data_IF_223792707078
#
_entry.id   IF_223792707078
#
_cell.length_a   1.000
_cell.length_b   1.000
_cell.length_c   1.000
_cell.angle_alpha   90.00
_cell.angle_beta   90.00
_cell.angle_gamma   90.00
#
_symmetry.space_group_name_H-M   'P 1'
#
loop_
_entity.id
_entity.type
_entity.pdbx_description
1 polymer ?
#
# COMPACT_ATOMS: atom_id res chain seq x y z
N UNK A 1 15.71 0.76 16.84
CA UNK A 1 14.45 2.18 16.89
C UNK A 1 13.70 1.53 16.30
N UNK A 2 12.57 1.14 16.96
CA UNK A 2 11.39 1.07 16.65
C UNK A 2 10.14 2.80 16.42
N UNK A 3 9.79 2.96 15.54
CA UNK A 3 9.02 3.75 15.23
C UNK A 3 7.81 3.72 13.74
N UNK A 4 7.75 4.96 13.78
CA UNK A 4 7.00 5.44 12.21
C UNK A 4 7.79 6.33 11.73
N UNK A 5 7.94 5.98 10.09
CA UNK A 5 7.90 6.99 8.92
C UNK A 5 7.03 7.73 8.90
N UNK A 6 7.12 8.92 8.31
CA UNK A 6 5.95 9.99 8.49
C UNK A 6 6.58 10.93 7.14
N UNK A 7 5.45 10.51 6.07
CA UNK A 7 5.73 11.95 4.90
C UNK A 7 5.01 13.12 5.52
N UNK A 8 5.47 14.14 5.23
CA UNK A 8 4.56 15.79 5.44
C UNK A 8 4.48 16.74 4.48
N UNK A 9 3.38 17.41 4.82
CA UNK A 9 3.23 18.57 3.91
C UNK A 9 4.32 18.98 3.30
N UNK A 10 4.93 19.61 4.37
CA UNK A 10 6.47 20.04 3.87
C UNK A 10 7.45 19.73 3.05
N UNK A 11 7.32 18.40 2.68
CA UNK A 11 7.95 17.24 1.61
C UNK A 11 8.91 17.06 2.26
N UNK A 12 9.00 16.56 3.30
CA UNK A 12 10.15 16.09 4.43
C UNK A 12 9.89 15.10 4.96
N UNK A 13 10.27 13.87 4.68
CA UNK A 13 10.41 12.53 5.36
C UNK A 13 11.19 12.64 6.72
N UNK A 14 10.15 12.17 7.46
CA UNK A 14 10.30 12.58 9.31
C UNK A 14 10.70 11.02 9.79
N UNK A 15 10.88 10.80 10.82
CA UNK A 15 11.24 9.86 11.52
C UNK A 15 10.40 9.83 12.83
N UNK A 16 9.31 9.02 13.28
CA UNK A 16 9.08 9.41 15.05
C UNK A 16 8.79 7.91 15.61
N UNK A 17 9.98 7.78 16.89
CA UNK A 17 10.20 6.86 17.70
C UNK A 17 8.96 6.40 18.35
N UNK A 18 8.63 5.38 18.77
CA UNK A 18 7.30 4.55 19.29
C UNK A 18 7.59 5.17 20.56
N UNK A 19 9.24 5.21 21.04
CA UNK A 19 9.09 5.70 22.51
C UNK A 19 9.05 6.98 22.64
N UNK A 20 8.39 8.37 21.70
CA UNK A 20 8.24 9.52 21.74
C UNK A 20 6.80 9.88 21.03
N UNK A 21 5.97 10.06 21.42
CA UNK A 21 4.88 10.46 20.49
C UNK A 21 4.97 11.61 19.96
N UNK A 22 5.37 12.83 20.81
CA UNK A 22 5.89 14.14 20.66
C UNK A 22 6.87 14.63 19.97
N UNK A 23 7.72 13.96 19.14
CA UNK A 23 9.33 14.56 18.03
C UNK A 23 9.22 14.20 16.81
N UNK A 24 9.08 14.33 15.86
CA UNK A 24 9.50 14.00 15.12
C UNK A 24 10.86 14.68 13.90
N UNK A 25 11.61 13.63 13.78
CA UNK A 25 13.14 14.06 13.38
C UNK A 25 13.08 13.99 11.84
N UNK A 26 13.49 14.83 10.84
CA UNK A 26 14.02 14.61 9.72
C UNK A 26 14.70 13.86 9.56
N UNK A 27 14.48 12.45 8.54
CA UNK A 27 15.23 10.85 8.47
C UNK A 27 17.08 11.77 7.98
N UNK A 28 17.15 12.63 7.19
CA UNK A 28 18.40 12.96 6.58
C UNK A 28 19.09 13.49 7.39
N UNK A 29 18.94 14.18 8.69
CA UNK A 29 19.29 14.48 9.96
C UNK A 29 19.48 13.67 10.46
N UNK A 30 18.76 12.50 10.72
CA UNK A 30 19.10 11.29 10.98
C UNK A 30 20.57 10.29 10.54
N UNK A 31 20.36 10.36 8.93
CA UNK A 31 21.37 10.15 8.45
C UNK A 31 22.51 10.82 9.03
N UNK A 32 22.59 12.21 8.73
CA UNK A 32 23.75 12.97 9.09
C UNK A 32 24.04 12.31 9.84
N UNK A 33 23.41 12.45 11.57
CA UNK A 33 24.33 11.99 12.82
C UNK A 33 24.80 10.49 13.08
N UNK A 34 24.54 9.39 12.22
CA UNK A 34 24.34 8.06 12.74
C UNK A 34 25.54 7.28 11.43
N UNK A 35 24.98 8.17 9.71
CA UNK A 35 25.94 7.18 8.81
C UNK A 35 25.89 8.09 8.19
N UNK A 36 26.63 9.25 7.78
CA UNK A 36 25.93 10.43 6.82
C UNK A 36 26.29 9.62 5.29
N UNK A 37 27.22 9.14 5.03
CA UNK A 37 27.87 8.78 3.73
C UNK A 37 26.95 7.53 3.26
N UNK A 38 26.34 6.54 3.82
CA UNK A 38 25.78 5.44 4.09
C UNK A 38 24.81 5.17 2.63
N UNK A 39 25.17 4.48 1.99
CA UNK A 39 23.58 4.98 0.49
C UNK A 39 22.88 4.51 0.85
N UNK A 40 23.26 3.01 1.56
CA UNK A 40 22.00 1.95 2.15
C UNK A 40 21.18 2.42 3.14
N UNK A 41 21.50 3.83 3.90
CA UNK A 41 21.35 3.88 5.04
C UNK A 41 19.39 3.56 5.13
N UNK A 42 18.78 4.00 4.48
CA UNK A 42 17.14 4.12 3.77
C UNK A 42 16.89 2.29 4.09
N UNK A 43 17.79 1.32 3.56
CA UNK A 43 17.11 -0.07 3.69
C UNK A 43 17.14 -0.07 5.54
N UNK A 44 17.18 0.44 6.21
CA UNK A 44 16.99 0.09 7.61
C UNK A 44 15.61 0.36 7.85
N UNK A 45 15.06 1.15 7.44
CA UNK A 45 13.75 1.75 7.70
C UNK A 45 12.39 1.59 6.67
N UNK A 46 12.83 0.52 5.19
CA UNK A 46 12.21 0.17 4.39
C UNK A 46 10.63 -0.97 5.28
N UNK A 47 11.00 -1.13 6.37
CA UNK A 47 9.96 -2.42 7.15
C UNK A 47 9.17 -1.72 8.04
N UNK A 48 9.63 -0.31 8.37
CA UNK A 48 9.09 0.88 9.09
C UNK A 48 7.67 0.97 8.61
N UNK A 49 6.33 1.43 9.75
CA UNK A 49 5.49 1.27 9.75
C UNK A 49 5.33 3.17 8.91
N UNK A 50 4.87 3.51 7.95
CA UNK A 50 3.98 4.46 7.36
C UNK A 50 3.21 5.60 7.58
N UNK A 51 3.30 6.70 7.68
CA UNK A 51 2.13 7.70 8.18
C UNK A 51 2.32 8.74 6.81
N UNK A 52 0.82 9.40 6.80
CA UNK A 52 0.94 9.78 5.34
C UNK A 52 -0.09 11.02 6.51
N UNK A 53 0.74 12.59 6.26
CA UNK A 53 0.17 13.88 6.73
C UNK A 53 -1.16 14.23 6.03
N UNK A 54 -2.18 14.63 6.54
CA UNK A 54 -2.82 15.01 5.67
C UNK A 54 -2.67 16.48 5.15
N UNK A 55 -3.17 16.45 3.67
CA UNK A 55 -2.81 17.51 2.93
C UNK A 55 -1.34 16.85 2.35
N UNK A 56 -0.39 16.41 2.63
CA UNK A 56 0.50 16.04 1.40
C UNK A 56 0.29 14.95 0.14
N UNK A 57 0.97 15.72 -0.64
CA UNK A 57 0.73 15.37 -2.21
C UNK A 57 1.96 14.59 -2.65
N UNK A 58 1.40 13.68 -3.87
CA UNK A 58 2.86 12.73 -4.52
C UNK A 58 3.84 13.51 -5.03
N UNK A 59 3.92 15.08 -4.99
CA UNK A 59 4.73 15.78 -5.05
C UNK A 59 5.22 15.80 -3.88
N UNK A 60 5.55 16.26 -2.71
CA UNK A 60 5.40 16.12 -1.92
C UNK A 60 6.27 14.97 -1.14
N UNK A 61 5.90 13.72 -1.29
CA UNK A 61 6.50 12.38 -1.48
C UNK A 61 7.59 12.26 -2.24
N UNK A 62 7.54 12.62 -3.37
CA UNK A 62 8.99 12.70 -4.51
C UNK A 62 10.41 13.95 -4.24
N UNK A 63 9.57 14.98 -3.88
CA UNK A 63 10.31 15.37 -3.07
C UNK A 63 11.24 15.24 -1.71
N UNK A 64 10.44 14.81 -0.80
CA UNK A 64 10.77 13.94 0.97
C UNK A 64 11.46 12.80 0.56
N UNK A 65 11.79 11.99 -0.64
CA UNK A 65 12.73 10.49 -1.25
C UNK A 65 13.76 10.87 -1.59
N UNK A 66 13.82 12.13 -2.16
CA UNK A 66 14.26 12.36 -3.44
C UNK A 66 16.43 12.18 -2.98
N UNK A 67 16.57 12.48 -1.89
CA UNK A 67 18.04 12.01 -1.06
C UNK A 67 18.18 10.58 -1.30
N UNK A 68 17.50 9.84 -1.69
CA UNK A 68 17.60 8.41 -1.91
C UNK A 68 17.19 7.52 -3.00
N UNK A 69 16.97 8.69 -3.78
CA UNK A 69 16.65 8.43 -5.12
C UNK A 69 17.41 6.92 -5.85
N UNK A 70 18.77 7.19 -5.95
CA UNK A 70 19.63 6.77 -6.60
C UNK A 70 19.11 4.75 -6.10
N UNK A 71 19.11 4.60 -4.98
CA UNK A 71 18.76 3.22 -3.91
C UNK A 71 17.55 3.12 -4.31
N UNK A 72 16.06 3.85 -4.51
CA UNK A 72 14.70 3.78 -5.03
C UNK A 72 14.68 3.54 -6.37
N UNK A 73 15.48 3.93 -7.29
CA UNK A 73 15.34 3.30 -8.67
C UNK A 73 16.12 2.41 -8.74
N UNK A 74 17.31 1.77 -7.87
CA UNK A 74 17.89 0.20 -8.33
C UNK A 74 16.85 -0.96 -6.95
N UNK A 75 15.93 -0.49 -6.26
CA UNK A 75 14.83 -1.38 -6.01
C UNK A 75 13.53 -1.75 -6.91
N UNK A 76 13.39 -0.25 -6.89
CA UNK A 76 12.17 -0.30 -7.89
C UNK A 76 12.10 -0.94 -9.44
N UNK A 77 13.21 -0.90 -10.03
CA UNK A 77 13.25 -1.07 -11.50
C UNK A 77 12.75 0.62 -12.03
N UNK A 78 12.58 1.65 -11.46
CA UNK A 78 11.85 2.76 -12.03
C UNK A 78 12.89 3.72 -12.06
N UNK A 79 13.24 4.61 -12.90
CA UNK A 79 13.28 5.99 -12.54
C UNK A 79 13.37 7.00 -11.63
N UNK A 80 13.20 6.70 -10.55
CA UNK A 80 12.62 7.68 -9.83
C UNK A 80 13.50 9.20 -9.67
N UNK A 81 14.14 9.08 -10.44
CA UNK A 81 14.84 10.61 -10.66
C UNK A 81 14.06 11.20 -11.69
N UNK A 82 13.98 10.83 -12.72
CA UNK A 82 13.02 11.10 -13.98
C UNK A 82 11.92 11.76 -13.18
N UNK A 83 11.04 10.63 -12.43
CA UNK A 83 9.67 11.42 -11.69
C UNK A 83 9.69 12.34 -11.18
N UNK A 84 11.14 12.41 -10.46
CA UNK A 84 11.41 13.65 -9.77
C UNK A 84 11.23 14.81 -10.26
N UNK A 85 12.44 14.86 -11.52
CA UNK A 85 12.63 15.86 -11.90
C UNK A 85 11.22 16.54 -13.12
N UNK A 86 10.28 15.61 -13.35
CA UNK A 86 9.20 15.58 -14.26
C UNK A 86 7.82 15.80 -13.27
N UNK A 87 8.23 15.96 -12.17
CA UNK A 87 6.98 16.42 -11.29
C UNK A 87 7.28 18.16 -11.04
N UNK A 88 8.84 18.50 -10.80
CA UNK A 88 9.09 19.67 -10.41
C UNK A 88 8.69 20.94 -11.63
N UNK A 89 8.25 20.77 -12.61
CA UNK A 89 7.90 21.26 -14.04
C UNK A 89 6.64 21.67 -13.43
N UNK A 90 6.10 22.92 -14.18
CA UNK A 90 4.96 23.44 -13.85
C UNK A 90 3.60 22.24 -14.49
N UNK A 91 2.24 22.46 -13.63
CA UNK A 91 1.35 21.17 -14.04
C UNK A 91 0.50 22.47 -15.42
N UNK A 92 -0.05 21.32 -15.83
CA UNK A 92 -1.31 21.98 -17.42
C UNK A 92 -2.02 22.27 -16.51
N UNK A 93 -3.10 22.81 -17.26
CA UNK A 93 -4.92 22.52 -16.67
C UNK A 93 -5.10 21.14 -16.62
N UNK A 94 -5.15 20.55 -15.42
CA UNK A 94 -6.07 19.33 -15.26
C UNK A 94 -7.43 18.67 -16.12
N UNK A 95 -7.84 17.63 -16.50
CA UNK A 95 -8.02 17.04 -17.41
C UNK A 95 -8.85 16.27 -16.83
N UNK A 96 -8.66 15.51 -15.64
CA UNK A 96 -9.56 14.69 -14.90
C UNK A 96 -10.42 14.99 -13.54
N UNK A 97 -11.37 14.52 -13.30
CA UNK A 97 -12.14 15.03 -11.96
C UNK A 97 -11.02 14.37 -11.05
N UNK A 98 -10.23 13.43 -11.10
CA UNK A 98 -9.31 12.93 -9.57
C UNK A 98 -9.72 14.08 -8.42
N UNK A 99 -9.75 13.16 -7.17
CA UNK A 99 -9.78 14.36 -6.16
C UNK A 99 -8.43 13.75 -4.94
N UNK A 100 -8.04 12.58 -5.01
CA UNK A 100 -7.22 11.98 -4.35
C UNK A 100 -6.43 10.91 -4.92
N UNK A 101 -5.34 10.74 -4.53
CA UNK A 101 -4.61 9.04 -4.53
C UNK A 101 -4.55 7.96 -3.26
N UNK A 102 -5.23 7.04 -3.59
CA UNK A 102 -5.44 5.89 -2.11
C UNK A 102 -4.28 5.14 -2.76
N UNK A 103 -3.99 4.45 -1.36
CA UNK A 103 -3.00 3.29 -1.28
C UNK A 103 -3.67 2.31 -0.56
N UNK A 104 -4.46 1.26 -0.99
CA UNK A 104 -5.19 0.01 -0.53
C UNK A 104 -4.26 -1.02 -0.77
N UNK A 105 -4.18 -1.96 0.54
CA UNK A 105 -3.86 -3.30 0.84
C UNK A 105 -5.03 -4.34 0.47
N UNK A 106 -4.86 -5.26 -0.98
CA UNK A 106 -5.73 -6.49 -0.79
C UNK A 106 -5.32 -7.95 -1.19
N UNK A 107 -5.95 -8.54 -0.05
CA UNK A 107 -5.54 -9.87 0.01
C UNK A 107 -6.22 -10.80 -0.69
N UNK A 108 -6.07 -12.02 -1.26
CA UNK A 108 -6.70 -13.06 -2.10
C UNK A 108 -6.22 -14.35 -1.32
N UNK A 109 -7.08 -14.77 -0.84
CA UNK A 109 -7.07 -16.54 -0.04
C UNK A 109 -7.51 -17.56 -1.14
N UNK A 110 -6.51 -18.31 -1.09
CA UNK A 110 -7.29 -19.26 -2.24
C UNK A 110 -6.30 -20.79 -1.46
N UNK A 111 -7.25 -21.91 -1.98
CA UNK A 111 -7.16 -23.26 -1.33
C UNK A 111 -6.40 -24.15 -2.53
N UNK A 112 -4.95 -24.20 -1.62
CA UNK A 112 -4.15 -25.23 -2.21
C UNK A 112 -4.58 -26.87 -2.60
N UNK A 113 -3.69 -26.91 -3.56
CA UNK A 113 -4.53 -28.13 -4.54
C UNK A 113 -3.24 -29.14 -4.61
N UNK A 114 -3.87 -30.39 -4.80
CA UNK A 114 -3.00 -31.40 -5.21
C UNK A 114 -2.35 -31.26 -6.65
N UNK A 115 -0.96 -30.75 -6.55
CA UNK A 115 -0.56 -31.32 -8.32
C UNK A 115 0.26 -32.66 -8.29
N UNK A 116 -0.66 -33.29 -9.52
CA UNK A 116 -0.46 -34.91 -9.61
C UNK A 116 0.24 -35.10 -10.75
N UNK A 117 1.33 -35.11 -11.55
CA UNK A 117 1.66 -35.94 -12.52
C UNK A 117 1.01 -36.46 -13.64
N UNK A 118 1.26 -35.90 -14.89
CA UNK A 118 0.74 -36.76 -16.04
C UNK A 118 1.31 -38.53 -15.92
N UNK A 119 -0.11 -38.99 -16.20
CA UNK A 119 0.23 -40.73 -16.11
C UNK A 119 0.54 -41.24 -17.43
N UNK A 120 1.81 -42.17 -17.16
CA UNK A 120 2.33 -43.13 -18.32
C UNK A 120 1.41 -43.36 -19.66
N UNK A 121 1.21 -42.70 -20.59
CA UNK A 121 0.37 -42.79 -21.84
C UNK A 121 -1.15 -42.12 -21.71
N UNK A 122 -1.21 -41.51 -20.10
CA UNK A 122 -1.76 -40.53 -20.60
C UNK A 122 -2.83 -39.53 -21.40
N UNK A 123 -3.67 -39.01 -21.96
CA UNK A 123 -3.73 -37.82 -23.12
C UNK A 123 -3.60 -36.39 -21.90
N UNK A 124 -3.10 -34.81 -22.63
CA UNK A 124 -3.21 -34.20 -21.68
C UNK A 124 -4.62 -33.30 -21.66
N UNK A 125 -5.32 -33.62 -22.58
CA UNK A 125 -6.91 -32.79 -22.36
C UNK A 125 -7.23 -33.47 -21.17
N UNK A 126 -7.16 -35.04 -20.84
CA UNK A 126 -7.72 -35.95 -20.00
C UNK A 126 -6.50 -35.42 -18.89
N UNK A 127 -5.62 -35.11 -18.91
CA UNK A 127 -4.86 -34.60 -17.51
C UNK A 127 -5.30 -33.42 -17.25
N UNK A 128 -5.02 -32.07 -17.99
CA UNK A 128 -5.40 -30.82 -17.40
C UNK A 128 -6.25 -30.81 -17.27
N UNK A 129 -7.97 -31.62 -17.80
CA UNK A 129 -9.13 -31.55 -16.82
C UNK A 129 -9.41 -32.06 -15.82
N UNK A 130 -8.78 -32.62 -14.72
CA UNK A 130 -8.82 -33.23 -14.01
C UNK A 130 -9.14 -32.59 -12.93
N UNK A 131 -10.37 -33.67 -11.74
CA UNK A 131 -10.37 -32.73 -10.97
C UNK A 131 -9.53 -32.35 -9.89
N UNK A 132 -9.38 -31.42 -9.11
CA UNK A 132 -8.25 -31.31 -8.71
C UNK A 132 -8.74 -31.28 -6.95
N UNK A 133 -7.58 -32.37 -6.39
CA UNK A 133 -7.54 -32.85 -4.97
C UNK A 133 -7.39 -31.56 -3.88
N UNK A 134 -8.47 -31.12 -3.22
CA UNK A 134 -7.84 -29.62 -2.33
C UNK A 134 -6.78 -30.48 -1.20
N UNK A 135 -6.23 -29.43 -0.43
CA UNK A 135 -4.88 -30.07 0.65
C UNK A 135 -5.76 -28.92 1.55
N UNK A 136 -5.12 -29.58 2.80
CA UNK A 136 -5.77 -29.03 4.14
C UNK A 136 -4.91 -27.63 4.19
N UNK A 137 -3.91 -27.31 3.12
CA UNK A 137 -3.11 -25.61 3.16
C UNK A 137 -4.09 -24.53 2.69
N UNK A 138 -3.94 -23.53 2.64
CA UNK A 138 -4.47 -22.18 1.94
C UNK A 138 -3.10 -21.04 1.82
N UNK A 139 -3.11 -20.55 0.60
CA UNK A 139 -2.08 -19.15 0.33
C UNK A 139 -3.20 -18.27 0.45
N UNK A 140 -1.87 -16.77 0.82
CA UNK A 140 -2.42 -16.43 0.95
C UNK A 140 -2.06 -14.61 0.08
N UNK A 141 -2.32 -15.00 -1.30
CA UNK A 141 -1.65 -13.65 -1.79
C UNK A 141 -1.75 -11.92 -1.38
N UNK A 142 -0.98 -11.09 -1.25
CA UNK A 142 -1.64 -9.77 -1.08
C UNK A 142 -0.84 -8.53 -1.91
N UNK A 143 -1.51 -7.49 -2.37
CA UNK A 143 -0.77 -6.61 -3.13
C UNK A 143 -1.54 -4.99 -2.18
N UNK A 144 -0.28 -4.22 -2.43
CA UNK A 144 -0.56 -3.02 -1.65
C UNK A 144 -0.62 -2.31 -3.52
N UNK A 145 -1.53 -1.00 -3.58
CA UNK A 145 -2.11 -0.87 -5.07
C UNK A 145 -2.30 0.87 -4.66
N UNK A 146 -1.66 1.52 -5.83
CA UNK A 146 -2.32 2.74 -5.67
C UNK A 146 -3.22 3.59 -7.02
N UNK A 147 -4.09 4.02 -6.46
CA UNK A 147 -5.08 4.02 -7.38
C UNK A 147 -5.51 5.68 -7.25
N UNK A 148 -5.99 6.19 -8.70
CA UNK A 148 -7.04 7.55 -8.61
C UNK A 148 -8.43 7.26 -8.31
N UNK A 149 -9.29 8.49 -7.51
CA UNK A 149 -9.99 8.30 -6.66
C UNK A 149 -11.26 9.89 -7.51
N UNK A 150 -12.29 9.90 -7.41
CA UNK A 150 -13.61 10.76 -7.78
C UNK A 150 -14.65 10.52 -6.92
N UNK A 151 -15.05 11.51 -5.89
CA UNK A 151 -16.05 11.54 -4.67
C UNK A 151 -17.31 10.69 -5.25
N UNK A 152 -18.09 10.04 -4.43
CA UNK A 152 -19.05 9.22 -5.40
C UNK A 152 -19.16 8.35 -6.38
N UNK A 153 -18.13 8.07 -7.20
CA UNK A 153 -17.68 7.49 -8.05
C UNK A 153 -17.21 5.93 -7.12
N UNK A 154 -17.47 4.97 -7.72
CA UNK A 154 -17.32 3.56 -7.57
C UNK A 154 -16.11 3.07 -7.90
N UNK A 155 -15.46 3.97 -9.18
CA UNK A 155 -14.25 3.04 -9.95
C UNK A 155 -13.10 3.28 -9.04
N UNK A 156 -12.34 2.88 -9.85
CA UNK A 156 -10.87 3.56 -9.73
C UNK A 156 -9.80 3.72 -10.91
N UNK A 157 -9.26 4.45 -10.85
CA UNK A 157 -8.29 5.05 -11.87
C UNK A 157 -6.81 4.74 -12.14
N UNK A 158 -6.63 4.51 -12.86
CA UNK A 158 -5.38 4.45 -13.00
C UNK A 158 -4.55 5.55 -13.01
N UNK A 159 -3.07 6.02 -12.45
CA UNK A 159 -2.52 6.76 -12.12
C UNK A 159 -1.22 7.19 -13.48
N UNK A 160 -1.15 6.01 -14.39
CA UNK A 160 0.10 5.82 -15.08
C UNK A 160 0.06 6.97 -16.08
N UNK A 161 -0.64 7.67 -16.80
CA UNK A 161 -0.78 8.08 -17.87
C UNK A 161 -0.25 9.75 -17.66
N UNK A 162 -0.52 10.64 -17.12
CA UNK A 162 0.10 11.86 -16.84
C UNK A 162 0.57 12.32 -15.93
N UNK A 163 1.64 12.28 -14.94
CA UNK A 163 2.23 12.43 -13.71
C UNK A 163 1.67 13.90 -13.87
N UNK A 164 2.06 14.78 -14.71
CA UNK A 164 1.47 16.50 -14.41
C UNK A 164 -0.05 16.63 -13.80
N UNK A 165 -1.22 15.97 -13.91
CA UNK A 165 -2.59 16.05 -13.56
C UNK A 165 -2.39 15.45 -12.17
N UNK A 166 -2.09 14.45 -11.82
CA UNK A 166 -2.18 13.73 -10.72
C UNK A 166 -0.76 14.00 -9.65
N UNK A 167 -0.13 14.80 -9.82
CA UNK A 167 0.94 15.32 -8.77
C UNK A 167 0.85 15.77 -7.53
N UNK A 168 -0.31 16.96 -8.15
CA UNK A 168 -0.79 17.85 -6.86
C UNK A 168 -1.92 17.21 -6.17
N UNK A 169 -2.23 15.87 -6.06
CA UNK A 169 -3.30 15.18 -5.64
C UNK A 169 -2.68 14.71 -4.45
N UNK A 170 -3.99 14.79 -2.77
CA UNK A 170 -3.31 14.53 -1.68
C UNK A 170 -3.66 12.82 -1.89
N UNK A 171 -2.12 12.57 -1.18
CA UNK A 171 -1.73 10.75 -0.71
C UNK A 171 -2.59 10.13 0.18
N UNK A 172 -3.10 9.28 0.65
CA UNK A 172 -4.10 8.98 1.61
C UNK A 172 -3.78 7.08 1.61
N UNK A 173 -3.14 6.31 2.64
CA UNK A 173 -3.43 5.44 3.26
C UNK A 173 -4.32 4.57 3.74
N UNK A 174 -5.09 3.85 2.96
CA UNK A 174 -6.51 3.40 3.41
C UNK A 174 -6.07 2.40 5.18
N UNK A 175 -6.17 2.67 5.88
CA UNK A 175 -6.36 1.71 7.35
C UNK A 175 -7.04 0.81 7.50
N UNK A 176 -7.78 0.33 6.43
CA UNK A 176 -8.52 -1.16 6.42
C UNK A 176 -7.78 -2.11 4.80
N UNK A 177 -8.11 -2.78 5.02
CA UNK A 177 -7.78 -4.13 4.44
C UNK A 177 -8.78 -5.39 4.29
N UNK A 178 -8.69 -5.76 2.54
CA UNK A 178 -10.15 -6.74 2.43
C UNK A 178 -9.37 -8.00 2.18
N UNK A 179 -9.46 -8.90 2.60
CA UNK A 179 -9.17 -10.45 2.68
C UNK A 179 -10.22 -11.24 1.85
N UNK A 180 -10.30 -11.72 0.68
CA UNK A 180 -11.01 -12.09 -0.41
C UNK A 180 -10.60 -13.17 -0.71
N UNK A 181 -11.76 -14.27 -0.94
CA UNK A 181 -11.87 -15.88 -1.23
C UNK A 181 -12.93 -15.64 -2.41
N UNK A 182 -12.19 -16.41 -3.70
CA UNK A 182 -13.31 -16.90 -4.81
C UNK A 182 -14.25 -17.98 -4.21
N UNK A 183 -15.62 -17.71 -4.66
CA UNK A 183 -16.57 -18.47 -3.80
C UNK A 183 -16.53 -20.18 -3.86
N UNK A 184 -15.67 -20.69 -5.32
CA UNK A 184 -15.44 -22.06 -5.29
C UNK A 184 -14.75 -22.56 -4.05
N UNK A 185 -13.83 -22.07 -3.57
CA UNK A 185 -13.10 -22.57 -2.40
C UNK A 185 -13.56 -22.99 -0.98
N UNK A 186 -14.55 -22.12 -0.55
CA UNK A 186 -15.82 -21.82 0.70
C UNK A 186 -14.45 -21.97 1.90
N UNK A 187 -13.56 -21.16 1.67
CA UNK A 187 -12.96 -20.37 2.66
C UNK A 187 -13.32 -19.72 3.38
N UNK A 188 -13.93 -18.40 3.65
CA UNK A 188 -14.70 -17.80 4.03
C UNK A 188 -16.45 -18.53 4.58
N UNK A 189 -16.72 -18.55 5.00
CA UNK A 189 -18.05 -18.85 5.17
C UNK A 189 -19.09 -17.83 5.43
N UNK A 190 -20.09 -17.59 5.32
CA UNK A 190 -20.80 -16.49 5.41
C UNK A 190 -21.20 -16.36 6.60
N UNK A 191 -22.00 -17.40 7.25
CA UNK A 191 -22.10 -17.37 9.17
C UNK A 191 -21.07 -17.14 9.84
N UNK A 192 -19.62 -16.84 9.32
CA UNK A 192 -18.48 -16.62 10.05
C UNK A 192 -18.65 -14.94 10.54
N UNK A 193 -19.11 -14.15 11.84
CA UNK A 193 -19.31 -13.45 12.20
C UNK A 193 -17.77 -12.43 11.34
N UNK A 194 -18.39 -11.42 11.14
CA UNK A 194 -17.83 -9.95 10.44
C UNK A 194 -17.27 -10.91 8.64
N UNK A 195 -17.52 -11.32 8.16
CA UNK A 195 -18.17 -11.86 6.40
C UNK A 195 -18.69 -11.37 6.34
N UNK A 196 -18.42 -10.55 4.91
CA UNK A 196 -19.55 -9.99 4.43
C UNK A 196 -19.69 -10.70 2.67
N UNK A 197 -20.54 -10.84 1.66
CA UNK A 197 -20.31 -11.16 0.79
C UNK A 197 -20.92 -9.88 -0.42
N UNK A 198 -20.69 -10.33 -1.41
CA UNK A 198 -20.75 -9.29 -2.45
C UNK A 198 -21.00 -10.05 -3.97
N UNK A 199 -21.20 -10.15 -4.94
CA UNK A 199 -22.11 -11.15 -6.02
C UNK A 199 -20.51 -11.48 -6.98
N UNK A 200 -19.17 -10.60 -6.73
CA UNK A 200 -17.62 -10.88 -6.93
C UNK A 200 -16.83 -12.36 -6.21
N UNK A 201 -17.45 -12.09 -4.58
CA UNK A 201 -17.05 -13.00 -3.65
C UNK A 201 -17.30 -12.75 -2.04
N UNK A 202 -17.04 -13.55 -1.53
CA UNK A 202 -16.57 -13.49 0.20
C UNK A 202 -15.38 -12.35 0.80
N UNK A 203 -15.90 -11.91 1.84
CA UNK A 203 -14.72 -11.19 1.98
C UNK A 203 -15.03 -10.59 3.51
N UNK A 204 -13.79 -10.33 4.13
CA UNK A 204 -13.49 -10.64 5.98
C UNK A 204 -12.81 -8.17 5.45
N UNK A 205 -13.45 -7.51 6.24
CA UNK A 205 -11.99 -6.57 6.38
C UNK A 205 -11.70 -6.27 7.96
N UNK A 206 -10.51 -6.43 7.85
CA UNK A 206 -9.63 -6.13 8.82
C UNK A 206 -8.56 -4.68 8.85
N UNK A 207 -8.47 -4.17 9.84
CA UNK A 207 -7.23 -3.20 10.15
C UNK A 207 -5.70 -3.27 9.39
N UNK A 208 -5.09 -2.36 8.83
CA UNK A 208 -4.14 -2.23 7.91
C UNK A 208 -3.06 -1.22 8.77
N UNK A 209 -1.49 -1.88 8.35
CA UNK A 209 -1.05 -0.47 8.21
C UNK A 209 0.12 -0.86 6.84
N UNK A 210 0.86 -0.20 6.35
CA UNK A 210 1.45 -0.43 5.17
C UNK A 210 2.91 0.03 5.82
N UNK A 211 4.09 -0.43 5.40
CA UNK A 211 5.31 -0.24 5.50
C UNK A 211 6.34 0.70 4.34
N UNK A 212 7.42 0.91 4.68
CA UNK A 212 7.63 1.87 3.62
C UNK A 212 8.61 1.33 2.48
N UNK A 213 8.57 0.34 2.14
CA UNK A 213 8.77 -0.33 0.69
C UNK A 213 7.45 -0.99 -0.23
N UNK A 214 6.43 -1.22 0.56
CA UNK A 214 5.36 -1.13 0.01
C UNK A 214 4.54 0.01 -0.24
N UNK A 215 4.39 1.03 -0.18
CA UNK A 215 4.20 2.89 -0.10
C UNK A 215 4.79 3.17 -1.35
N UNK A 216 6.49 2.49 -1.54
CA UNK A 216 6.96 2.94 -2.57
C UNK A 216 6.67 2.01 -3.97
N UNK A 217 6.63 0.45 -3.70
CA UNK A 217 5.90 -0.02 -5.02
C UNK A 217 4.60 -0.21 -4.81
N UNK A 218 3.84 0.24 -4.46
CA UNK A 218 2.18 1.26 -4.37
C UNK A 218 2.34 1.88 -5.58
N UNK A 219 3.08 2.80 -5.55
CA UNK A 219 3.35 3.87 -6.07
C UNK A 219 3.85 4.29 -7.06
N UNK A 220 5.56 3.25 -7.39
CA UNK A 220 5.69 3.24 -8.89
C UNK A 220 5.54 2.06 -9.31
N UNK A 221 5.67 0.62 -9.15
CA UNK A 221 5.13 -0.23 -9.45
C UNK A 221 3.64 -0.58 -10.03
N UNK A 222 2.54 -0.65 -9.04
CA UNK A 222 1.34 -0.80 -10.09
C UNK A 222 0.63 0.93 -9.74
N UNK A 223 1.15 1.56 -9.58
CA UNK A 223 0.39 3.09 -10.03
C UNK A 223 0.70 3.67 -11.04
N UNK A 224 2.13 4.07 -11.08
CA UNK A 224 2.46 4.94 -11.96
C UNK A 224 3.00 3.83 -13.67
N UNK A 225 3.18 2.45 -12.68
CA UNK A 225 3.58 1.29 -13.75
C UNK A 225 4.94 1.36 -14.53
N UNK A 226 5.05 2.75 -15.46
CA UNK A 226 6.30 2.21 -16.50
C UNK A 226 7.54 3.13 -15.88
N UNK A 227 8.60 2.39 -16.58
CA UNK A 227 10.11 3.17 -16.20
C UNK A 227 10.29 4.55 -16.06
N UNK A 228 9.50 5.57 -16.91
CA UNK A 228 9.99 6.62 -16.80
C UNK A 228 8.66 7.58 -17.12
N UNK A 229 8.33 8.99 -16.69
CA UNK A 229 7.07 9.31 -17.49
C UNK A 229 6.95 9.31 -18.86
N UNK A 230 8.45 9.06 -19.41
CA UNK A 230 8.11 9.59 -21.24
C UNK A 230 7.74 8.51 -21.69
N UNK A 231 7.87 7.21 -20.68
CA UNK A 231 8.03 5.94 -21.94
C UNK A 231 6.32 5.68 -21.38
N UNK A 232 5.28 6.17 -20.43
CA UNK A 232 4.15 6.02 -20.30
C UNK A 232 3.70 6.94 -21.78
N UNK A 233 4.07 8.02 -21.80
CA UNK A 233 3.58 9.20 -22.77
C UNK A 233 3.49 8.56 -24.14
N UNK A 234 4.60 8.15 -24.57
CA UNK A 234 4.89 7.36 -25.31
C UNK A 234 3.84 6.22 -25.60
N UNK A 235 3.82 5.69 -24.92
CA UNK A 235 2.53 4.15 -24.79
C UNK A 235 1.08 4.80 -25.18
N UNK A 236 0.96 5.84 -24.34
CA UNK A 236 -1.03 6.67 -24.74
C UNK A 236 -1.38 7.00 -25.60
N UNK A 237 0.05 7.69 -26.15
CA UNK A 237 -0.09 8.05 -27.87
C UNK A 237 -0.28 7.11 -28.67
N UNK A 238 0.67 5.52 -28.34
CA UNK A 238 0.75 4.49 -28.95
C UNK A 238 -0.94 3.77 -29.52
N UNK A 239 -0.92 3.94 -28.03
CA UNK A 239 -2.19 3.13 -27.63
C UNK A 239 -3.78 4.19 -28.27
N UNK A 240 -3.63 5.40 -28.16
CA UNK A 240 -4.79 6.17 -28.69
C UNK A 240 -5.34 6.14 -30.19
N UNK A 241 -3.26 6.54 -31.07
CA UNK A 241 -3.50 6.07 -32.48
C UNK A 241 -4.00 4.61 -32.83
N UNK A 242 -4.03 3.64 -31.70
CA UNK A 242 -4.68 2.38 -32.18
C UNK A 242 -5.99 2.03 -31.95
N UNK A 243 -6.65 2.57 -30.90
CA UNK A 243 -7.74 2.43 -30.27
C UNK A 243 -8.76 3.46 -31.76
N UNK A 244 -8.08 4.22 -31.80
CA UNK A 244 -9.36 4.95 -33.05
C UNK A 244 -9.12 3.77 -34.19
N UNK A 245 -8.39 3.09 -34.41
CA UNK A 245 -8.61 1.24 -35.69
C UNK A 245 -9.32 0.59 -34.92
N UNK A 246 -9.53 0.69 -33.70
CA UNK A 246 -10.35 -0.44 -33.06
C UNK A 246 -11.75 -0.70 -32.62
N UNK A 247 -12.69 0.24 -32.93
CA UNK A 247 -14.29 0.51 -32.44
C UNK A 247 -14.87 -0.37 -33.41
N UNK A 248 -14.99 -1.73 -33.26
CA UNK A 248 -15.73 -2.53 -33.89
C UNK A 248 -15.71 -3.75 -33.11
N UNK A 249 -16.50 -4.63 -33.14
CA UNK A 249 -17.09 -5.84 -31.93
C UNK A 249 -17.13 -5.73 -30.64
N UNK A 250 -18.10 -6.59 -29.90
CA UNK A 250 -18.11 -7.32 -28.60
C UNK A 250 -19.29 -7.99 -28.21
N UNK A 251 -18.61 -8.94 -27.51
CA UNK A 251 -20.08 -9.78 -27.05
C UNK A 251 -19.90 -9.69 -25.13
N UNK A 252 -20.79 -10.84 -24.76
CA UNK A 252 -21.09 -10.41 -23.27
C UNK A 252 -21.69 -12.19 -22.94
N UNK A 253 -21.53 -12.38 -21.21
CA UNK A 253 -21.70 -13.23 -20.71
C UNK A 253 -22.99 -13.64 -19.62
N UNK A 254 -23.56 -14.44 -19.15
CA UNK A 254 -24.44 -14.28 -17.45
C UNK A 254 -24.18 -15.40 -16.81
N UNK A 255 -24.95 -15.61 -15.30
CA UNK A 255 -24.53 -15.56 -13.92
C UNK A 255 -25.71 -16.64 -13.40
N UNK A 256 -25.27 -16.89 -12.16
CA UNK A 256 -25.86 -17.05 -11.02
C UNK A 256 -25.65 -18.32 -10.10
N UNK A 257 -25.66 -18.95 -8.85
CA UNK A 257 -26.45 -18.58 -7.49
C UNK A 257 -25.88 -19.54 -6.52
N UNK A 258 -26.18 -19.48 -5.20
CA UNK A 258 -25.99 -19.02 -4.18
C UNK A 258 -25.86 -19.01 -2.75
N UNK A 259 -25.93 -18.50 -1.41
CA UNK A 259 -25.79 -19.05 -0.24
C UNK A 259 -24.50 -19.92 0.73
N UNK A 260 -24.53 -20.32 1.76
CA UNK A 260 -25.44 -19.93 3.11
C UNK A 260 -24.31 -20.66 4.47
N UNK A 261 -24.25 -21.24 5.53
CA UNK A 261 -25.43 -20.55 6.73
C UNK A 261 -25.46 -21.06 8.24
N UNK A 262 -25.49 -20.10 9.14
CA UNK A 262 -25.30 -20.95 11.08
C UNK A 262 -24.32 -20.65 11.63
N UNK A 263 -24.16 -20.09 13.00
CA UNK A 263 -23.05 -19.64 14.27
C UNK A 263 -22.66 -21.12 14.75
N UNK A 264 -21.39 -20.87 15.19
CA UNK A 264 -21.16 -21.29 16.70
C UNK A 264 -19.76 -20.31 17.29
N UNK A 265 -19.45 -20.45 18.43
CA UNK A 265 -18.92 -19.81 19.33
C UNK A 265 -17.59 -20.01 20.13
N UNK A 266 -16.70 -18.60 20.68
CA UNK A 266 -15.41 -18.58 20.59
C UNK A 266 -14.72 -19.04 22.20
N UNK A 267 -13.52 -19.17 22.37
CA UNK A 267 -12.83 -19.49 23.54
C UNK A 267 -11.51 -18.25 23.84
N UNK A 268 -11.10 -18.37 25.39
CA UNK A 268 -10.28 -17.57 25.50
C UNK A 268 -8.82 -18.37 25.60
N UNK A 269 -8.00 -17.11 26.16
CA UNK A 269 -6.25 -17.62 26.81
C UNK A 269 -5.60 -16.98 27.81
N UNK A 270 -5.31 -17.47 28.43
CA UNK A 270 -4.01 -16.13 29.77
C UNK A 270 -2.91 -16.71 29.79
N UNK A 271 -2.21 -15.80 30.03
CA UNK A 271 -0.51 -15.38 29.99
C UNK A 271 0.15 -15.44 30.99
N UNK A 272 1.27 -15.83 31.72
CA UNK A 272 2.80 -16.21 32.53
C UNK A 272 3.51 -14.96 32.81
N UNK A 273 3.90 -14.61 33.85
CA UNK A 273 4.89 -13.69 34.58
C UNK A 273 6.40 -13.88 34.08
N UNK A 274 6.90 -12.94 34.03
CA UNK A 274 8.30 -12.71 33.64
C UNK A 274 8.38 -12.96 32.39
N UNK A 275 7.74 -13.03 31.24
CA UNK A 275 7.69 -13.17 29.91
C UNK A 275 7.66 -11.95 28.97
N UNK A 276 8.08 -10.87 29.70
CA UNK A 276 8.48 -9.52 28.66
C UNK A 276 9.98 -8.87 29.45
N UNK A 277 10.69 -9.21 30.38
CA UNK A 277 12.11 -8.46 30.97
C UNK A 277 12.44 -8.37 30.04
N UNK A 278 12.96 -9.07 28.87
CA UNK A 278 13.70 -8.89 28.22
C UNK A 278 13.41 -7.85 27.16
N UNK A 279 12.43 -7.70 26.97
CA UNK A 279 11.44 -6.47 25.80
C UNK A 279 11.39 -4.97 26.75
N UNK A 280 11.56 -4.89 27.88
CA UNK A 280 11.84 -3.80 28.80
C UNK A 280 12.97 -3.38 28.75
N UNK A 281 13.84 -4.33 29.07
CA UNK A 281 15.12 -3.86 28.50
C UNK A 281 15.72 -3.46 27.55
N UNK A 282 15.57 -4.01 26.45
CA UNK A 282 15.35 -3.27 25.04
C UNK A 282 14.77 -1.71 24.95
N UNK A 283 13.32 -1.75 25.40
CA UNK A 283 12.42 -0.56 25.39
C UNK A 283 13.60 0.58 26.19
N UNK A 284 13.92 0.21 27.40
CA UNK A 284 15.14 1.26 27.98
C UNK A 284 16.17 2.11 27.05
N UNK A 285 16.87 0.47 26.58
CA UNK A 285 18.30 1.18 25.62
C UNK A 285 17.56 2.04 24.18
N UNK A 286 16.10 1.70 23.47
CA UNK A 286 16.31 2.49 22.48
C UNK A 286 15.79 3.78 23.03
N UNK A 287 15.19 4.24 23.90
CA UNK A 287 14.95 5.57 24.61
C UNK A 287 16.28 6.14 25.08
N UNK A 288 17.24 5.68 25.62
CA UNK A 288 18.40 6.63 25.60
C UNK A 288 19.11 7.10 24.11
N UNK A 289 18.70 6.16 23.31
CA UNK A 289 19.22 6.30 21.98
C UNK A 289 18.60 7.79 21.25
N UNK A 290 17.21 7.04 21.32
CA UNK A 290 16.90 8.10 20.59
C UNK A 290 16.43 9.80 21.59
N UNK A 291 17.20 9.93 23.06
CA UNK A 291 17.07 11.20 23.84
C UNK A 291 18.67 11.89 23.33
N UNK A 292 19.32 10.86 22.76
CA UNK A 292 20.47 11.16 22.00
C UNK A 292 20.94 11.78 21.04
N UNK A 293 20.31 10.86 19.58
CA UNK A 293 19.94 11.25 18.60
C UNK A 293 19.16 12.73 18.44
N UNK A 294 18.29 12.90 19.16
CA UNK A 294 17.24 14.39 19.21
C UNK A 294 18.31 15.29 19.46
N UNK A 295 19.13 15.17 20.33
CA UNK A 295 20.60 16.25 20.77
C UNK A 295 21.24 16.71 19.63
N UNK A 296 21.39 15.52 18.53
CA UNK A 296 22.66 15.87 17.65
C UNK A 296 21.93 16.17 16.36
N UNK A 297 20.76 15.60 16.29
CA UNK A 297 19.50 16.82 15.21
C UNK A 297 19.21 17.91 15.20
N UNK A 298 18.92 18.59 16.62
CA UNK A 298 18.44 19.79 16.95
C UNK A 298 19.58 20.82 16.88
N UNK A 299 21.53 20.22 16.90
CA UNK A 299 22.24 21.12 17.22
C UNK A 299 23.03 21.47 15.26
N UNK A 300 22.62 20.15 14.79
CA UNK A 300 23.64 20.04 13.13
C UNK A 300 22.49 20.03 12.46
N UNK A 301 21.33 19.95 12.69
CA UNK A 301 19.91 19.66 11.36
C UNK A 301 19.90 20.66 10.28
N UNK A 302 19.76 20.93 9.71
CA UNK A 302 19.70 21.93 8.24
C UNK A 302 18.04 22.03 7.59
N UNK A 303 16.92 21.35 8.76
CA UNK A 303 16.14 20.70 8.21
C UNK A 303 14.95 20.81 9.89
N UNK A 304 14.43 21.67 9.66
CA UNK A 304 13.33 21.66 10.71
C UNK A 304 12.81 20.10 11.42
N UNK A 305 13.13 20.11 12.75
CA UNK A 305 12.53 19.30 13.64
C UNK A 305 10.95 19.91 14.25
N UNK A 306 10.08 18.72 14.10
CA UNK A 306 8.50 19.21 14.49
C UNK A 306 7.97 18.25 16.03
N UNK A 307 7.25 19.02 16.54
CA UNK A 307 6.84 19.25 17.29
C UNK A 307 5.49 19.11 17.41
N UNK A 308 4.99 18.46 18.43
CA UNK A 308 3.61 17.83 18.34
C UNK A 308 2.45 17.00 17.84
N UNK A 309 1.53 17.09 17.49
CA UNK A 309 0.58 16.33 16.74
C UNK A 309 0.61 16.12 15.04
N UNK A 310 1.16 15.20 14.36
CA UNK A 310 1.23 15.45 13.22
C UNK A 310 -0.42 14.31 13.00
N UNK A 311 -1.52 14.98 12.17
CA UNK A 311 -2.66 14.72 11.59
C UNK A 311 -2.50 13.52 10.25
N UNK A 312 -2.69 12.69 10.44
CA UNK A 312 -3.08 11.40 9.47
C UNK A 312 -3.91 11.74 8.38
N UNK A 313 -3.37 12.07 7.03
CA UNK A 313 -4.60 11.74 6.39
C UNK A 313 -5.78 10.80 6.00
N UNK A 314 -6.62 11.35 5.90
CA UNK A 314 -7.84 10.27 5.69
C UNK A 314 -8.66 10.53 4.66
N UNK A 315 -8.96 9.33 4.36
CA UNK A 315 -9.67 8.99 3.13
C UNK A 315 -11.76 10.13 3.13
N UNK A 316 -11.96 10.51 2.38
CA UNK A 316 -12.79 11.10 2.08
C UNK A 316 -14.06 10.67 2.08
N UNK A 317 -13.93 9.34 2.15
CA UNK A 317 -15.00 7.98 1.65
C UNK A 317 -14.35 6.69 1.86
N UNK A 318 -14.94 5.23 2.85
CA UNK A 318 -14.43 4.35 2.56
C UNK A 318 -14.63 3.42 1.41
N UNK A 319 -13.82 2.85 0.99
CA UNK A 319 -14.29 1.72 -0.64
C UNK A 319 -13.83 0.45 -0.29
N UNK A 320 -14.69 -0.62 0.10
CA UNK A 320 -14.29 -1.95 -0.30
C UNK A 320 -15.38 -2.69 -1.02
N UNK A 321 -13.83 -3.51 -1.99
CA UNK A 321 -15.04 -4.63 -2.90
C UNK A 321 -15.72 -4.18 -4.02
N UNK A 322 -15.24 -2.46 -4.08
CA UNK A 322 -16.34 -1.73 -5.38
C UNK A 322 -18.09 -1.04 -4.33
N UNK A 323 -17.91 -1.17 -3.19
CA UNK A 323 -18.87 -0.18 -2.45
C UNK A 323 -18.01 1.20 -1.63
N UNK A 324 -19.17 2.11 -1.75
CA UNK A 324 -18.69 3.14 -0.94
C UNK A 324 -19.79 2.84 0.67
N UNK A 325 -18.84 2.54 1.56
CA UNK A 325 -18.93 2.10 2.90
C UNK A 325 -19.16 3.70 3.16
N UNK A 326 -20.55 3.51 4.09
CA UNK A 326 -20.31 5.28 5.32
C UNK A 326 -20.07 4.68 6.10
N UNK A 327 -18.91 5.45 6.88
CA UNK A 327 -18.26 5.08 7.84
C UNK A 327 -18.91 4.81 9.22
N UNK A 328 -18.36 4.08 9.98
CA UNK A 328 -19.78 3.82 11.10
C UNK A 328 -19.66 4.44 12.51
N UNK A 329 -18.73 5.06 12.48
CA UNK A 329 -17.99 6.17 13.35
C UNK A 329 -19.08 7.31 13.25
N UNK A 330 -20.20 6.93 13.88
CA UNK A 330 -21.80 7.87 14.29
C UNK A 330 -21.70 8.45 15.36
N UNK A 331 -20.60 7.91 16.33
CA UNK A 331 -20.41 8.19 17.74
C UNK A 331 -19.17 8.56 18.25
#
# INVERSE_FOLDING_TARGET
MEGKLIFCSDSILRFRSDYDETTALPLLSIQKAISDTDPFFLLRFFRHTVMIEEGTTLANIFFAIEPWKELLTAYLDRDVGAYIVEVRKPSKPTTWDLEWIGIDRRSSVYRAYQHQDMGDGEDFTAWFNRDRIPTEEVDIESSCDASGFIKGDKERWSLSENVHEIKNLPVILYNKQTLMTLQKDELLRESACGVSSTDRGRFVYGDTSFSFYEVMEAIFISGLFFHTPSAATNCFDGLKNSLDGLQNEAPKEPESDLTGSEEEKPLKVEVAEGAFDSLITHMEFETENWQLLKKQCQKEGSLPVRIGVITPAKPPELRLCGEICRDSSGV
#
